data_IF_313611434572
#
_entry.id   IF_313611434572
#
_cell.length_a   1.000
_cell.length_b   1.000
_cell.length_c   1.000
_cell.angle_alpha   90.00
_cell.angle_beta   90.00
_cell.angle_gamma   90.00
#
_symmetry.space_group_name_H-M   'P 1'
#
loop_
_entity.id
_entity.type
_entity.pdbx_description
1 polymer ?
#
# COMPACT_ATOMS: atom_id res chain seq x y z
N UNK A 1 13.62 -17.68 -3.93
CA UNK A 1 14.78 -18.16 -4.99
C UNK A 1 16.11 -17.79 -4.53
N UNK A 2 17.16 -17.52 -5.19
CA UNK A 2 18.65 -17.29 -4.67
C UNK A 2 18.67 -15.85 -4.74
N UNK A 3 17.91 -14.88 -5.67
CA UNK A 3 17.38 -13.35 -5.12
C UNK A 3 16.84 -12.88 -4.21
N UNK A 4 16.75 -13.54 -3.00
CA UNK A 4 15.85 -13.72 -1.81
C UNK A 4 16.78 -13.86 -0.31
N UNK A 5 18.24 -14.83 -0.92
CA UNK A 5 19.10 -14.98 0.28
C UNK A 5 20.31 -14.11 0.40
N UNK A 6 20.41 -13.06 -0.77
CA UNK A 6 21.33 -11.65 -0.48
C UNK A 6 20.78 -10.79 0.14
N UNK A 7 19.53 -10.39 0.38
CA UNK A 7 18.88 -9.25 1.14
C UNK A 7 19.17 -9.70 2.97
N UNK A 8 19.89 -8.69 3.17
CA UNK A 8 19.76 -8.45 4.55
C UNK A 8 18.47 -7.55 5.22
N UNK A 9 17.32 -7.93 4.66
CA UNK A 9 16.37 -7.54 5.17
C UNK A 9 16.48 -6.86 6.68
N UNK A 10 16.47 -5.63 6.85
CA UNK A 10 16.47 -4.75 8.00
C UNK A 10 15.11 -4.85 8.99
N UNK A 11 15.25 -5.67 9.90
CA UNK A 11 14.32 -5.83 10.57
C UNK A 11 14.39 -5.46 11.76
N UNK A 12 13.33 -4.18 12.63
CA UNK A 12 13.68 -3.80 13.76
C UNK A 12 11.69 -4.80 14.68
N UNK A 13 12.75 -5.49 15.30
CA UNK A 13 11.64 -6.38 16.09
C UNK A 13 11.22 -5.55 17.45
N UNK A 14 9.98 -6.02 17.80
CA UNK A 14 9.07 -5.35 18.73
C UNK A 14 8.74 -3.93 18.93
N UNK A 15 9.13 -2.87 19.86
CA UNK A 15 9.19 -1.94 19.83
C UNK A 15 10.61 -1.05 19.61
N UNK A 16 11.67 -1.39 18.68
CA UNK A 16 13.10 -1.20 18.68
C UNK A 16 12.88 0.06 17.87
N UNK A 17 14.12 0.62 18.18
CA UNK A 17 13.64 1.90 17.05
C UNK A 17 15.42 1.82 17.10
N UNK A 18 15.97 3.16 15.99
CA UNK A 18 17.15 3.46 15.47
C UNK A 18 18.04 4.45 16.28
N UNK A 19 17.12 5.05 17.42
CA UNK A 19 17.81 6.10 18.11
C UNK A 19 17.50 5.59 19.29
N UNK A 20 18.73 5.84 20.49
CA UNK A 20 18.74 5.99 21.81
C UNK A 20 18.04 6.27 22.48
N UNK A 21 17.36 5.47 23.21
CA UNK A 21 16.13 5.51 24.41
C UNK A 21 14.51 6.29 24.08
N UNK A 22 14.38 5.86 22.30
CA UNK A 22 13.13 5.58 21.65
C UNK A 22 12.78 4.45 20.78
N UNK A 23 11.91 4.59 21.62
CA UNK A 23 10.73 2.95 21.65
C UNK A 23 9.75 3.60 20.49
N UNK A 24 9.38 2.54 19.36
CA UNK A 24 7.72 2.79 18.78
C UNK A 24 6.74 2.01 19.57
N UNK A 25 5.64 2.48 19.73
CA UNK A 25 4.31 2.20 20.20
C UNK A 25 3.93 1.14 18.93
N UNK A 26 3.74 -0.12 19.88
CA UNK A 26 3.12 -0.97 18.85
C UNK A 26 2.33 -0.97 18.43
N UNK A 27 1.84 -1.49 17.02
CA UNK A 27 0.67 -1.91 16.26
C UNK A 27 -0.32 -2.23 17.17
N UNK A 28 -1.66 -1.51 17.14
CA UNK A 28 -2.96 -2.11 18.09
C UNK A 28 -2.83 -2.17 19.65
N UNK A 29 -1.56 -1.47 20.23
CA UNK A 29 -1.40 -1.13 21.41
C UNK A 29 -1.46 0.80 21.43
N UNK A 30 -2.49 1.11 22.38
CA UNK A 30 -2.24 2.27 23.20
C UNK A 30 -1.28 2.74 24.22
N UNK A 31 -0.71 3.97 23.82
CA UNK A 31 0.23 4.45 25.27
C UNK A 31 -0.55 5.01 26.28
N UNK A 32 -0.75 4.15 27.43
CA UNK A 32 -1.17 4.79 28.78
C UNK A 32 -0.49 5.63 29.36
N UNK A 33 -0.87 7.12 29.73
CA UNK A 33 0.33 7.84 30.11
C UNK A 33 0.10 7.95 31.69
N UNK A 34 -0.60 7.11 32.31
CA UNK A 34 -1.51 7.00 33.63
C UNK A 34 -0.04 6.49 34.34
N UNK A 35 0.28 5.17 33.73
CA UNK A 35 0.42 4.27 33.88
C UNK A 35 2.01 3.61 33.14
N UNK A 36 2.25 4.70 32.29
CA UNK A 36 3.44 4.85 31.28
C UNK A 36 3.54 3.52 31.00
N UNK A 37 2.65 2.70 30.01
CA UNK A 37 2.33 1.32 29.70
C UNK A 37 2.09 1.14 28.05
N UNK A 38 2.56 0.68 27.63
CA UNK A 38 1.90 0.74 25.93
C UNK A 38 0.73 -0.66 26.37
N UNK A 39 -0.29 -0.64 25.95
CA UNK A 39 -1.41 -1.61 26.14
C UNK A 39 -1.95 -1.77 25.54
N UNK A 40 -2.24 -3.09 24.84
CA UNK A 40 -2.69 -3.98 23.53
C UNK A 40 -4.41 -3.88 23.83
N UNK A 41 -5.15 -2.76 22.62
CA UNK A 41 -6.40 -2.44 22.64
C UNK A 41 -6.89 -3.67 21.43
N UNK A 42 -6.03 -4.08 20.69
CA UNK A 42 -6.80 -5.27 19.61
C UNK A 42 -5.71 -6.29 19.21
N UNK A 43 -6.14 -7.41 19.24
CA UNK A 43 -7.24 -8.03 19.48
C UNK A 43 -6.86 -8.40 21.24
N UNK A 44 -7.82 -8.32 21.72
CA UNK A 44 -7.47 -8.22 23.03
C UNK A 44 -8.47 -9.93 23.68
N UNK A 45 -9.33 -10.52 22.63
CA UNK A 45 -9.70 -11.62 23.01
C UNK A 45 -9.22 -12.71 21.57
N UNK A 46 -9.78 -13.87 21.63
CA UNK A 46 -9.62 -14.67 20.11
C UNK A 46 -10.44 -14.20 19.14
N UNK A 47 -9.52 -14.56 18.07
CA UNK A 47 -10.48 -13.74 16.74
C UNK A 47 -11.86 -14.60 16.11
N UNK A 48 -12.72 -14.52 15.62
CA UNK A 48 -13.86 -14.94 15.03
C UNK A 48 -13.45 -15.62 14.41
N UNK A 49 -14.09 -16.59 13.89
CA UNK A 49 -13.52 -17.98 12.71
C UNK A 49 -14.95 -17.53 11.99
N UNK A 50 -14.40 -17.41 10.47
CA UNK A 50 -15.84 -17.67 9.51
C UNK A 50 -15.51 -18.20 8.09
N UNK A 51 -16.75 -18.85 7.87
CA UNK A 51 -16.32 -19.50 6.51
C UNK A 51 -15.81 -18.58 4.93
N UNK A 52 -15.47 -19.43 4.14
CA UNK A 52 -14.95 -18.79 3.00
C UNK A 52 -15.97 -17.42 2.45
N UNK A 53 -16.78 -18.31 2.31
CA UNK A 53 -18.03 -17.49 1.77
C UNK A 53 -18.44 -15.99 3.03
N UNK A 54 -18.44 -16.09 3.80
CA UNK A 54 -18.53 -15.05 4.36
C UNK A 54 -17.29 -14.22 4.85
N UNK A 55 -16.92 -14.85 4.76
CA UNK A 55 -15.23 -13.88 5.09
C UNK A 55 -15.06 -13.48 3.56
N UNK A 56 -15.53 -13.50 2.69
CA UNK A 56 -14.97 -13.01 1.21
C UNK A 56 -16.42 -11.47 1.29
N UNK A 57 -17.47 -11.95 1.87
CA UNK A 57 -18.75 -11.00 1.68
C UNK A 57 -18.09 -10.21 2.51
N UNK A 58 -17.72 -10.05 3.92
CA UNK A 58 -16.84 -8.93 4.75
C UNK A 58 -15.72 -8.69 4.50
N UNK A 59 -14.93 -8.99 4.15
CA UNK A 59 -13.93 -8.42 3.60
C UNK A 59 -14.19 -7.42 1.99
N UNK A 60 -15.20 -8.18 0.84
CA UNK A 60 -15.74 -6.76 -0.11
C UNK A 60 -16.25 -5.91 0.53
N UNK A 61 -17.27 -6.11 0.89
CA UNK A 61 -17.64 -4.96 1.78
C UNK A 61 -17.24 -3.66 2.61
N UNK A 62 -15.59 -4.88 3.29
CA UNK A 62 -15.29 -3.83 4.19
C UNK A 62 -14.68 -2.69 3.27
N UNK A 63 -13.68 -3.35 2.20
CA UNK A 63 -12.92 -2.53 1.62
C UNK A 63 -13.67 -2.00 0.70
N UNK A 64 -15.02 -2.01 0.17
CA UNK A 64 -15.53 -1.24 -0.53
C UNK A 64 -15.91 0.07 0.18
N UNK A 65 -16.58 0.05 1.54
CA UNK A 65 -16.74 0.90 2.60
C UNK A 65 -15.60 1.75 3.03
N UNK A 66 -14.23 1.26 2.95
CA UNK A 66 -13.34 1.75 3.14
C UNK A 66 -12.82 2.87 2.17
N UNK A 67 -12.30 2.23 0.83
CA UNK A 67 -12.69 3.47 0.00
C UNK A 67 -13.52 4.51 -0.56
N UNK A 68 -15.10 4.03 -0.50
CA UNK A 68 -15.91 4.95 -0.84
C UNK A 68 -15.78 5.98 0.36
N UNK A 69 -15.65 5.66 1.73
CA UNK A 69 -15.12 6.60 2.83
C UNK A 69 -13.94 7.45 2.20
N UNK A 70 -12.91 6.90 1.77
CA UNK A 70 -11.60 7.97 1.34
C UNK A 70 -12.30 8.81 0.25
N UNK A 71 -12.76 8.33 -0.62
CA UNK A 71 -13.69 9.52 -1.19
C UNK A 71 -14.34 10.37 -1.25
N UNK A 72 -15.44 10.11 -0.65
CA UNK A 72 -15.94 10.93 0.39
C UNK A 72 -15.33 12.29 1.15
N UNK A 73 -14.12 12.05 0.90
CA UNK A 73 -13.34 13.09 1.99
C UNK A 73 -12.27 13.86 0.93
N UNK A 74 -11.75 12.94 -0.33
CA UNK A 74 -10.68 12.81 -0.85
C UNK A 74 -10.26 12.54 -2.16
N UNK A 75 -10.22 13.58 -3.31
CA UNK A 75 -9.84 13.39 -4.36
C UNK A 75 -8.87 11.77 -4.62
N UNK A 76 -9.47 10.65 -4.70
CA UNK A 76 -8.79 9.51 -4.79
C UNK A 76 -7.65 9.02 -5.92
N UNK A 77 -6.34 8.88 -5.52
CA UNK A 77 -5.24 8.78 -6.55
C UNK A 77 -5.18 6.81 -6.21
N UNK A 78 -5.44 6.28 -6.84
CA UNK A 78 -5.10 4.12 -6.72
C UNK A 78 -4.09 4.26 -8.07
N UNK A 79 -2.91 3.72 -7.08
CA UNK A 79 -1.64 3.15 -8.25
C UNK A 79 -2.15 1.33 -8.54
N UNK A 80 -2.13 1.33 -9.92
CA UNK A 80 -2.25 -0.17 -10.70
C UNK A 80 -0.80 -0.61 -10.67
N UNK A 81 -1.11 -1.90 -10.60
CA UNK A 81 -0.21 -3.18 -11.37
C UNK A 81 -0.61 -4.52 -11.74
N UNK A 82 0.26 -5.08 -11.87
CA UNK A 82 -0.32 -6.11 -12.91
C UNK A 82 -1.24 -7.12 -11.32
N UNK A 83 -0.52 -6.93 -10.47
CA UNK A 83 -0.97 -7.69 -8.81
C UNK A 83 -2.55 -7.89 -9.32
N UNK A 84 -2.49 -9.28 -7.91
CA UNK A 84 -4.19 -8.97 -7.66
C UNK A 84 -4.76 -7.64 -6.79
N UNK A 85 -4.07 -7.73 -6.04
CA UNK A 85 -4.40 -6.49 -4.76
C UNK A 85 -4.89 -5.10 -5.44
N UNK A 86 -3.76 -4.53 -6.49
CA UNK A 86 -4.43 -3.44 -7.42
C UNK A 86 -5.96 -3.40 -8.35
N UNK A 87 -5.97 -4.75 -8.74
CA UNK A 87 -7.31 -5.17 -9.29
C UNK A 87 -8.12 -5.17 -8.81
N UNK A 88 -8.18 -5.74 -7.77
CA UNK A 88 -8.98 -6.35 -6.60
C UNK A 88 -9.51 -4.34 -5.80
N UNK A 89 -8.16 -3.36 -5.84
CA UNK A 89 -8.80 -2.09 -5.55
C UNK A 89 -9.33 -1.25 -6.66
N UNK A 90 -8.97 -1.55 -7.72
CA UNK A 90 -9.59 -1.05 -9.34
C UNK A 90 -11.20 -1.31 -8.97
N UNK A 91 -11.48 -2.75 -8.81
CA UNK A 91 -12.70 -3.16 -8.55
C UNK A 91 -13.63 -2.37 -7.65
N UNK A 92 -12.96 -2.23 -6.38
CA UNK A 92 -13.89 -1.98 -5.38
C UNK A 92 -13.93 -0.16 -5.41
N UNK A 93 -13.90 0.49 -6.61
CA UNK A 93 -14.08 1.72 -6.95
C UNK A 93 -15.21 1.53 -7.99
N UNK A 94 -15.74 0.74 -8.65
CA UNK A 94 -16.49 0.43 -9.51
C UNK A 94 -17.46 1.49 -9.47
N UNK A 95 -18.02 2.19 -8.17
CA UNK A 95 -19.58 2.80 -8.34
C UNK A 95 -19.05 4.44 -8.38
N UNK A 96 -17.84 4.86 -8.49
CA UNK A 96 -17.27 6.06 -8.55
C UNK A 96 -15.80 6.01 -9.39
N UNK A 97 -15.27 5.04 -10.37
CA UNK A 97 -13.82 4.69 -10.99
C UNK A 97 -13.97 5.99 -12.03
N UNK A 98 -14.72 7.01 -12.61
CA UNK A 98 -14.49 7.90 -13.17
C UNK A 98 -13.95 9.30 -12.34
N UNK A 99 -14.27 9.19 -11.29
CA UNK A 99 -13.64 9.95 -9.80
C UNK A 99 -12.26 10.15 -9.80
N UNK A 100 -11.95 8.70 -9.59
CA UNK A 100 -10.24 8.29 -9.56
C UNK A 100 -9.35 8.37 -10.40
N UNK A 101 -8.38 9.29 -9.49
CA UNK A 101 -7.15 8.96 -10.81
C UNK A 101 -5.95 7.80 -10.81
N UNK A 102 -6.60 6.98 -11.80
CA UNK A 102 -5.41 5.88 -11.70
C UNK A 102 -4.42 5.62 -12.36
N UNK A 103 -3.33 5.16 -12.09
CA UNK A 103 -1.72 5.29 -12.12
C UNK A 103 -1.02 4.02 -12.24
N UNK A 104 -0.11 4.13 -13.20
CA UNK A 104 1.36 3.36 -12.62
C UNK A 104 2.60 3.98 -12.77
N UNK A 105 3.22 3.74 -11.70
CA UNK A 105 4.73 4.67 -11.74
C UNK A 105 5.96 3.72 -12.80
N UNK A 106 6.39 4.18 -14.00
CA UNK A 106 7.07 3.86 -14.77
C UNK A 106 8.61 4.04 -13.69
N UNK A 107 8.99 2.99 -13.18
CA UNK A 107 10.53 2.80 -12.61
C UNK A 107 11.66 2.22 -13.09
N UNK A 108 12.92 2.42 -12.93
CA UNK A 108 13.99 2.15 -13.39
C UNK A 108 14.01 1.80 -14.94
N UNK A 109 14.11 0.23 -14.89
CA UNK A 109 14.27 -0.65 -16.48
C UNK A 109 12.51 -0.78 -16.40
N UNK A 110 11.46 -0.43 -16.37
CA UNK A 110 10.37 -0.87 -16.59
C UNK A 110 9.89 0.31 -18.17
N UNK A 111 9.34 -0.05 -18.87
CA UNK A 111 8.87 0.15 -19.93
C UNK A 111 7.14 -0.34 -20.09
N UNK A 112 6.54 0.60 -21.20
CA UNK A 112 5.14 0.40 -21.39
C UNK A 112 4.72 -1.03 -21.72
N UNK A 113 5.95 -2.13 -22.39
CA UNK A 113 5.52 -3.75 -22.15
C UNK A 113 5.64 -3.67 -21.05
N UNK A 114 6.04 -4.05 -20.15
CA UNK A 114 6.09 -4.29 -18.93
C UNK A 114 4.81 -4.42 -18.48
N UNK A 115 4.87 -6.01 -17.84
CA UNK A 115 3.15 -6.44 -17.08
C UNK A 115 2.94 -5.12 -16.25
N UNK A 116 3.50 -4.87 -15.22
CA UNK A 116 3.31 -4.24 -14.20
C UNK A 116 2.45 -2.39 -15.06
N UNK A 117 2.72 -2.57 -16.03
CA UNK A 117 2.26 -1.41 -16.42
C UNK A 117 1.37 -1.54 -18.05
N UNK A 118 1.46 -2.45 -18.71
CA UNK A 118 0.56 -2.62 -19.94
C UNK A 118 -0.50 -3.34 -19.47
N UNK A 119 -0.49 -4.57 -18.38
CA UNK A 119 -1.80 -5.00 -17.58
C UNK A 119 -3.01 -4.18 -17.26
N UNK A 120 -2.34 -3.06 -16.07
CA UNK A 120 -3.36 -2.43 -15.78
C UNK A 120 -3.74 -1.43 -17.29
N UNK A 121 -2.97 -1.06 -17.86
CA UNK A 121 -3.35 -0.32 -19.04
C UNK A 121 -4.53 -1.09 -19.69
N UNK A 122 -4.22 -1.96 -20.00
CA UNK A 122 -5.41 -2.72 -20.65
C UNK A 122 -6.59 -3.47 -19.95
N UNK A 123 -6.62 -3.24 -18.73
CA UNK A 123 -7.55 -3.52 -17.65
C UNK A 123 -8.74 -2.18 -17.99
N UNK A 124 -7.91 -1.10 -17.99
CA UNK A 124 -8.96 0.17 -17.75
C UNK A 124 -9.08 0.47 -18.63
N UNK A 125 -8.44 0.28 -20.18
CA UNK A 125 -9.38 0.39 -21.38
C UNK A 125 -10.28 -0.56 -21.21
N UNK A 126 -10.34 -1.63 -21.27
CA UNK A 126 -11.66 -2.49 -21.35
C UNK A 126 -12.68 -1.65 -20.30
N UNK A 127 -12.52 -1.28 -19.73
CA UNK A 127 -14.04 -0.78 -18.64
C UNK A 127 -13.98 0.82 -19.14
N UNK A 128 -13.20 1.40 -20.13
CA UNK A 128 -13.29 2.35 -20.59
C UNK A 128 -12.78 3.74 -19.20
N UNK A 129 -11.62 3.34 -18.59
CA UNK A 129 -11.17 4.20 -17.69
C UNK A 129 -9.50 4.73 -18.26
N UNK A 130 -9.53 5.90 -17.73
CA UNK A 130 -8.19 6.84 -18.01
C UNK A 130 -7.08 6.35 -17.05
N UNK A 131 -6.24 5.86 -17.54
CA UNK A 131 -4.75 5.06 -16.80
C UNK A 131 -3.54 6.00 -17.24
N UNK A 132 -3.31 6.47 -16.16
CA UNK A 132 -2.03 7.62 -16.42
C UNK A 132 -0.90 6.64 -16.33
N UNK A 133 0.19 6.55 -16.98
CA UNK A 133 1.54 6.06 -16.90
C UNK A 133 2.86 7.47 -15.97
N UNK A 134 3.08 7.42 -14.77
CA UNK A 134 3.57 8.49 -14.32
C UNK A 134 5.77 8.39 -14.73
N UNK A 135 6.02 8.74 -15.41
CA UNK A 135 7.19 8.37 -15.58
C UNK A 135 8.28 8.60 -14.32
N UNK A 136 8.86 7.85 -13.46
CA UNK A 136 9.74 8.26 -11.69
C UNK A 136 11.04 8.03 -12.07
N UNK A 137 11.74 7.70 -13.73
CA UNK A 137 12.98 7.56 -13.76
C UNK A 137 13.48 9.26 -13.79
N UNK A 138 12.92 9.81 -13.47
CA UNK A 138 14.00 11.52 -13.15
C UNK A 138 15.31 10.83 -12.52
N UNK A 139 16.20 11.75 -13.16
CA UNK A 139 17.65 11.96 -12.60
C UNK A 139 17.45 12.43 -10.91
N UNK A 140 18.36 11.91 -9.88
CA UNK A 140 18.68 12.71 -8.81
C UNK A 140 19.25 13.56 -9.21
N UNK A 141 18.85 14.86 -8.73
CA UNK A 141 19.18 16.22 -8.78
C UNK A 141 20.82 16.03 -8.03
N UNK A 142 22.19 17.27 -8.27
CA UNK A 142 23.24 17.10 -8.05
C UNK A 142 23.36 16.88 -6.20
N UNK A 143 22.48 17.99 -5.88
CA UNK A 143 22.23 18.04 -4.35
C UNK A 143 21.80 16.90 -3.62
N UNK A 144 20.85 16.38 -4.19
CA UNK A 144 20.20 14.64 -3.59
C UNK A 144 21.24 14.00 -3.50
N UNK A 145 21.90 13.88 -4.71
CA UNK A 145 23.21 12.95 -4.81
C UNK A 145 24.70 12.87 -3.65
N UNK A 146 24.91 13.80 -3.75
CA UNK A 146 25.74 14.63 -2.95
C UNK A 146 25.15 13.88 -1.21
N UNK A 147 24.22 14.46 -0.99
CA UNK A 147 23.66 13.56 0.82
C UNK A 147 23.52 12.19 0.54
N UNK A 148 23.27 11.34 -0.86
CA UNK A 148 22.50 9.93 -0.55
C UNK A 148 23.98 8.95 -0.94
N UNK A 149 24.97 9.89 -1.20
CA UNK A 149 26.07 9.17 -1.55
C UNK A 149 26.69 9.22 -0.39
N UNK A 150 26.75 9.60 1.01
CA UNK A 150 27.76 10.09 1.68
C UNK A 150 27.70 8.91 2.61
N UNK A 151 26.53 8.16 2.63
CA UNK A 151 26.50 7.25 3.39
C UNK A 151 27.04 5.25 2.33
#
# INVERSE_FOLDING_TARGET
SPRYQEKIETWWAGDSSPYAEVKHLLPNHLFDLKTKKAVRFWPVKPLKKYSLEEGVKIAAQTLKGMIAAAHKRFPLAVALSSGLDSRMMLAATKDFAEDVFFFSMMYRHLTTESDDLKVPSEITRAVNLTHHIVDARVPMSAEFAEVYNRT
#
